data_IF_252380456438
#
_entry.id   IF_252380456438
#
_cell.length_a   1.000
_cell.length_b   1.000
_cell.length_c   1.000
_cell.angle_alpha   90.00
_cell.angle_beta   90.00
_cell.angle_gamma   90.00
#
_symmetry.space_group_name_H-M   'P 1'
#
loop_
_entity.id
_entity.type
_entity.pdbx_description
1 polymer ?
#
# COMPACT_ATOMS: atom_id res chain seq x y z
N UNK A 1 -20.34 24.35 24.95
CA UNK A 1 -20.23 22.80 24.20
C UNK A 1 -18.96 22.74 23.55
N UNK A 2 -17.60 22.56 24.05
CA UNK A 2 -16.74 22.36 22.98
C UNK A 2 -16.51 21.07 21.92
N UNK A 3 -17.07 21.96 20.95
CA UNK A 3 -16.84 21.09 19.25
C UNK A 3 -15.35 20.88 19.39
N UNK A 4 -15.29 19.20 19.81
CA UNK A 4 -13.84 18.83 19.77
C UNK A 4 -13.36 18.55 18.17
N UNK A 5 -12.70 19.21 16.93
CA UNK A 5 -12.55 19.41 15.64
C UNK A 5 -11.68 18.35 15.81
N UNK A 6 -12.08 17.33 15.25
CA UNK A 6 -11.37 16.23 14.66
C UNK A 6 -10.49 16.26 13.75
N UNK A 7 -9.46 17.31 14.00
CA UNK A 7 -8.44 17.47 12.57
C UNK A 7 -8.35 16.16 11.66
N UNK A 8 -9.18 16.56 10.80
CA UNK A 8 -8.87 15.86 9.35
C UNK A 8 -8.23 15.84 9.35
N UNK A 9 -6.72 14.83 9.41
CA UNK A 9 -5.24 14.95 9.12
C UNK A 9 -5.78 13.99 7.65
N UNK A 10 -5.43 14.82 6.76
CA UNK A 10 -5.32 14.33 5.34
C UNK A 10 -3.99 13.40 5.31
N UNK A 11 -3.97 12.39 5.21
CA UNK A 11 -3.01 11.03 5.29
C UNK A 11 -1.79 11.65 3.76
N UNK A 12 -1.11 12.75 3.85
CA UNK A 12 -0.73 13.17 2.91
C UNK A 12 0.25 12.14 2.49
N UNK A 13 0.50 12.15 1.47
CA UNK A 13 1.57 11.40 0.33
C UNK A 13 2.73 10.32 1.13
N UNK A 14 1.58 9.26 1.73
CA UNK A 14 3.43 8.08 1.82
C UNK A 14 3.52 8.06 1.25
N UNK A 15 5.10 8.64 1.40
CA UNK A 15 6.30 8.06 0.44
C UNK A 15 6.54 6.69 0.52
N UNK A 16 5.94 5.76 0.37
CA UNK A 16 6.07 4.42 0.28
C UNK A 16 7.80 4.34 -0.22
N UNK A 17 8.67 4.25 0.88
CA UNK A 17 9.79 3.30 0.68
C UNK A 17 9.89 2.24 -0.50
N UNK A 18 11.15 2.02 -1.49
CA UNK A 18 11.13 1.09 -2.38
C UNK A 18 11.34 0.28 -1.71
N UNK A 19 11.96 -0.35 -0.71
CA UNK A 19 11.86 -1.39 0.69
C UNK A 19 10.80 -2.01 1.28
N UNK A 20 9.60 -0.88 1.11
CA UNK A 20 8.35 -1.11 1.43
C UNK A 20 7.62 -2.08 0.45
N UNK A 21 7.64 -1.07 -0.40
CA UNK A 21 6.87 -1.98 -1.96
C UNK A 21 7.38 -3.05 -2.31
N UNK A 22 8.75 -3.41 -2.23
CA UNK A 22 9.47 -4.98 -2.51
C UNK A 22 9.01 -6.02 -1.57
N UNK A 23 8.88 -5.20 -0.11
CA UNK A 23 8.36 -6.73 0.52
C UNK A 23 6.88 -7.05 0.64
N UNK A 24 6.15 -6.11 0.11
CA UNK A 24 4.57 -5.83 -0.15
C UNK A 24 4.60 -7.08 -1.73
N UNK A 25 5.23 -7.07 -2.59
CA UNK A 25 5.71 -8.07 -3.72
C UNK A 25 5.95 -9.10 -3.15
N UNK A 26 7.13 -9.43 -2.67
CA UNK A 26 7.38 -10.30 -2.07
C UNK A 26 6.50 -11.06 -1.32
N UNK A 27 5.34 -11.04 -0.43
CA UNK A 27 4.58 -11.22 0.44
C UNK A 27 3.55 -11.69 -0.34
N UNK A 28 3.07 -10.65 -1.75
CA UNK A 28 2.34 -11.02 -2.63
C UNK A 28 2.72 -12.48 -3.40
N UNK A 29 3.92 -12.77 -3.72
CA UNK A 29 4.52 -13.59 -4.74
C UNK A 29 4.08 -14.84 -3.89
N UNK A 30 5.22 -14.66 -3.07
CA UNK A 30 5.05 -15.98 -1.67
C UNK A 30 4.11 -16.45 -0.82
N UNK A 31 2.89 -15.68 -0.64
CA UNK A 31 1.97 -16.31 0.16
C UNK A 31 0.57 -16.21 -0.88
N UNK A 32 0.80 -16.08 -1.89
CA UNK A 32 -0.80 -16.06 -3.17
C UNK A 32 -1.74 -14.99 -2.54
N UNK A 33 -1.26 -14.27 -1.91
CA UNK A 33 -2.50 -13.22 -1.17
C UNK A 33 -3.32 -12.89 -1.36
N UNK A 34 -4.61 -12.11 -1.03
CA UNK A 34 -5.25 -10.96 -1.92
C UNK A 34 -4.89 -9.82 -1.92
N UNK A 35 -5.12 -8.92 -2.17
CA UNK A 35 -5.26 -7.84 -2.86
C UNK A 35 -5.70 -6.70 -1.16
N UNK A 36 -6.95 -7.13 -0.38
CA UNK A 36 -7.81 -6.76 0.39
C UNK A 36 -6.44 -7.31 1.50
N UNK A 37 -6.21 -8.45 1.48
CA UNK A 37 -5.21 -8.61 2.75
C UNK A 37 -4.12 -7.73 3.03
N UNK A 38 -3.64 -7.71 1.67
CA UNK A 38 -2.40 -6.41 2.08
C UNK A 38 -2.54 -5.62 2.27
N UNK A 39 -4.06 -4.65 2.41
CA UNK A 39 -4.29 -3.51 2.22
C UNK A 39 -4.60 -3.40 3.84
N UNK A 40 -5.23 -4.39 4.22
CA UNK A 40 -5.16 -4.17 5.99
C UNK A 40 -4.25 -4.57 6.66
N UNK A 41 -3.32 -5.40 6.32
CA UNK A 41 -2.49 -5.92 6.95
C UNK A 41 -0.77 -4.64 6.96
N UNK A 42 -1.08 -4.12 5.80
CA UNK A 42 -0.52 -2.65 5.43
C UNK A 42 -0.86 -1.32 5.95
N UNK A 43 -2.26 -1.48 6.20
CA UNK A 43 -2.71 -0.14 6.54
C UNK A 43 -2.79 0.88 5.37
N UNK A 44 -2.92 0.19 3.68
CA UNK A 44 -2.98 1.12 2.48
C UNK A 44 -3.97 1.72 2.25
N UNK A 45 -4.31 2.68 1.76
CA UNK A 45 -5.97 3.46 1.71
C UNK A 45 -6.33 2.42 1.06
N UNK A 46 -5.79 1.85 -0.49
CA UNK A 46 -7.05 1.02 -1.14
C UNK A 46 -6.04 0.18 -1.98
N UNK A 47 -7.00 -1.07 -2.24
CA UNK A 47 -6.39 -2.08 -3.26
C UNK A 47 -5.70 -1.18 -4.46
N UNK A 48 -5.97 -0.34 -5.31
CA UNK A 48 -5.79 0.08 -6.56
C UNK A 48 -4.63 0.50 -6.68
N UNK A 49 -3.69 1.22 -5.13
CA UNK A 49 -2.48 1.88 -4.93
C UNK A 49 -1.84 -0.07 -5.01
N UNK A 50 -1.70 -0.77 -4.23
CA UNK A 50 -1.25 -2.26 -4.17
C UNK A 50 -1.07 -2.71 -5.39
N UNK A 51 -2.58 -2.23 -6.04
CA UNK A 51 -2.02 -2.70 -7.77
C UNK A 51 -0.74 -2.18 -8.74
N UNK A 52 -1.23 -0.92 -8.48
CA UNK A 52 0.30 0.11 -8.84
C UNK A 52 1.16 -0.10 -8.61
N UNK A 53 2.03 -0.69 -7.27
CA UNK A 53 2.82 -1.12 -6.67
C UNK A 53 3.05 -2.38 -7.25
N UNK A 54 2.75 -3.44 -7.48
CA UNK A 54 2.63 -5.03 -8.16
C UNK A 54 3.12 -4.43 -9.58
N UNK A 55 2.13 -3.82 -10.62
CA UNK A 55 2.14 -3.10 -12.19
C UNK A 55 3.55 -2.99 -12.09
N UNK A 56 4.15 -1.35 -11.22
CA UNK A 56 4.83 -0.90 -11.30
C UNK A 56 6.21 -1.57 -11.34
N UNK A 57 6.52 -2.97 -10.02
CA UNK A 57 7.88 -2.93 -9.83
C UNK A 57 7.96 -4.84 -10.64
N UNK A 58 6.87 -5.51 -11.37
CA UNK A 58 6.84 -6.81 -11.87
C UNK A 58 7.29 -5.85 -13.05
N UNK A 59 6.71 -5.15 -13.60
CA UNK A 59 7.05 -4.44 -14.79
C UNK A 59 8.20 -4.20 -14.79
N UNK A 60 8.81 -3.74 -14.23
CA UNK A 60 10.20 -2.82 -14.57
C UNK A 60 11.41 -4.26 -14.46
N UNK A 61 10.86 -5.26 -13.95
CA UNK A 61 11.93 -6.67 -13.40
C UNK A 61 11.99 -7.69 -14.81
N UNK A 62 11.21 -7.17 -16.12
CA UNK A 62 10.71 -7.95 -17.32
C UNK A 62 11.77 -7.23 -18.45
N UNK A 63 12.41 -6.05 -18.15
CA UNK A 63 13.30 -5.91 -19.22
C UNK A 63 14.85 -6.25 -18.87
#
# INVERSE_FOLDING_TARGET
MEKTEKKYIKRAQKDYSISFKLSVVQEYETAKVSLAFLQRKYRIQGSYTVCLILKKLTCSTSK
#
